data_IF_576814478744
#
_entry.id   IF_576814478744
#
_cell.length_a   1.000
_cell.length_b   1.000
_cell.length_c   1.000
_cell.angle_alpha   90.00
_cell.angle_beta   90.00
_cell.angle_gamma   90.00
#
_symmetry.space_group_name_H-M   'P 1'
#
loop_
_entity.id
_entity.type
_entity.pdbx_description
1 polymer ?
#
# COMPACT_ATOMS: atom_id res chain seq x y z
N UNK A 1 10.18 21.60 -7.80
CA UNK A 1 10.30 20.57 -6.30
C UNK A 1 9.61 21.07 -5.36
N UNK A 2 8.40 20.47 -5.20
CA UNK A 2 7.08 20.74 -4.40
C UNK A 2 7.51 20.57 -3.28
N UNK A 3 6.72 21.50 -2.16
CA UNK A 3 6.68 21.21 -0.81
C UNK A 3 6.80 20.23 -0.08
N UNK A 4 6.91 19.33 1.35
CA UNK A 4 6.46 18.53 2.21
C UNK A 4 4.73 18.36 2.30
N UNK A 5 4.57 19.83 2.55
CA UNK A 5 2.80 19.88 3.13
C UNK A 5 2.02 19.85 1.70
N UNK A 6 2.61 21.00 0.47
CA UNK A 6 2.16 20.84 -0.32
C UNK A 6 1.96 19.33 -1.24
N UNK A 7 3.10 18.68 -1.08
CA UNK A 7 2.36 17.01 -1.28
C UNK A 7 0.81 16.44 -0.87
N UNK A 8 1.30 16.92 0.53
CA UNK A 8 0.26 16.25 1.64
C UNK A 8 -1.25 16.93 1.11
N UNK A 9 -1.20 18.19 0.98
CA UNK A 9 -2.12 18.35 0.51
C UNK A 9 -2.54 18.30 -0.98
N UNK A 10 -1.99 17.88 -1.83
CA UNK A 10 -2.44 17.69 -3.42
C UNK A 10 -2.37 15.99 -3.32
N UNK A 11 -2.35 14.78 -2.19
CA UNK A 11 -2.24 13.59 -2.27
C UNK A 11 -3.91 14.02 -1.38
N UNK A 12 -4.41 14.63 -0.75
CA UNK A 12 -5.73 14.55 0.23
C UNK A 12 -6.93 15.04 -1.28
N UNK A 13 -6.58 16.51 -1.49
CA UNK A 13 -6.88 17.26 -3.04
C UNK A 13 -7.48 15.89 -4.40
N UNK A 14 -6.44 15.54 -4.85
CA UNK A 14 -6.30 14.23 -5.53
C UNK A 14 -7.39 13.35 -4.98
N UNK A 15 -7.28 12.31 -3.98
CA UNK A 15 -8.10 11.64 -3.66
C UNK A 15 -9.74 12.15 -3.24
N UNK A 16 -9.83 13.51 -2.33
CA UNK A 16 -11.22 13.58 -2.12
C UNK A 16 -11.75 14.15 -3.41
N UNK A 17 -11.27 14.72 -4.33
CA UNK A 17 -12.09 15.61 -5.58
C UNK A 17 -12.32 14.39 -6.60
N UNK A 18 -12.07 13.48 -6.75
CA UNK A 18 -12.35 12.41 -7.61
C UNK A 18 -12.80 10.86 -6.55
N UNK A 19 -12.91 11.09 -5.21
CA UNK A 19 -13.07 10.02 -4.18
C UNK A 19 -14.50 8.24 -4.92
N UNK A 20 -15.27 9.57 -5.48
CA UNK A 20 -15.89 8.38 -6.72
C UNK A 20 -15.62 7.34 -7.25
N UNK A 21 -14.25 7.60 -7.98
CA UNK A 21 -13.56 7.04 -9.19
C UNK A 21 -12.18 5.94 -8.45
N UNK A 22 -12.29 6.65 -6.98
CA UNK A 22 -11.83 5.77 -6.15
C UNK A 22 -12.15 4.52 -5.43
N UNK A 23 -13.72 4.76 -5.39
CA UNK A 23 -14.81 3.56 -4.64
C UNK A 23 -14.69 2.30 -5.01
N UNK A 24 -14.55 2.31 -6.18
CA UNK A 24 -14.10 0.68 -6.88
C UNK A 24 -12.77 0.21 -6.28
N UNK A 25 -11.68 0.54 -5.97
CA UNK A 25 -10.87 0.58 -5.82
C UNK A 25 -10.56 0.08 -4.32
N UNK A 26 -11.42 1.23 -3.52
CA UNK A 26 -11.55 1.04 -2.21
C UNK A 26 -12.58 -0.63 -1.96
N UNK A 27 -13.38 -0.71 -2.53
CA UNK A 27 -13.98 -1.76 -2.13
C UNK A 27 -13.54 -3.43 -2.78
N UNK A 28 -12.65 -2.93 -3.34
CA UNK A 28 -11.80 -4.09 -3.80
C UNK A 28 -10.46 -4.63 -2.60
N UNK A 29 -9.70 -3.51 -2.28
CA UNK A 29 -8.88 -3.80 -1.38
C UNK A 29 -9.68 -3.81 0.35
N UNK A 30 -11.01 -3.39 0.64
CA UNK A 30 -11.82 -3.88 1.72
C UNK A 30 -12.27 -5.19 1.62
N UNK A 31 -12.91 -5.63 0.22
CA UNK A 31 -13.22 -6.97 0.04
C UNK A 31 -12.10 -8.21 0.35
N UNK A 32 -10.95 -7.66 -0.43
CA UNK A 32 -9.74 -8.43 -0.15
C UNK A 32 -8.82 -8.63 0.88
N UNK A 33 -9.07 -7.83 1.80
CA UNK A 33 -8.86 -7.71 3.18
C UNK A 33 -9.46 -8.53 4.21
N UNK A 34 -10.84 -7.90 4.45
CA UNK A 34 -11.82 -8.61 4.81
C UNK A 34 -11.89 -10.25 4.74
N UNK A 35 -12.16 -10.79 3.31
CA UNK A 35 -11.55 -12.21 2.84
C UNK A 35 -10.57 -12.24 3.68
N UNK A 36 -9.10 -12.30 3.48
CA UNK A 36 -8.34 -12.78 4.67
C UNK A 36 -7.85 -12.85 5.82
N UNK A 37 -8.63 -11.81 6.36
CA UNK A 37 -8.96 -11.69 8.18
C UNK A 37 -9.88 -12.29 8.45
N UNK A 38 -11.38 -12.87 7.79
CA UNK A 38 -12.04 -13.78 7.86
C UNK A 38 -11.61 -14.49 7.83
N UNK A 39 -10.85 -15.12 6.80
CA UNK A 39 -10.33 -16.71 6.39
C UNK A 39 -9.53 -17.33 7.95
N UNK A 40 -8.62 -16.31 7.99
CA UNK A 40 -7.60 -16.73 9.31
C UNK A 40 -8.30 -16.62 10.53
N UNK A 41 -9.51 -15.95 10.70
CA UNK A 41 -10.52 -16.78 11.93
C UNK A 41 -11.05 -17.72 12.06
N UNK A 42 -11.54 -17.93 10.82
CA UNK A 42 -12.11 -19.26 10.33
C UNK A 42 -11.50 -20.41 10.61
N UNK A 43 -10.09 -20.22 9.84
CA UNK A 43 -9.26 -21.26 9.96
C UNK A 43 -9.01 -21.52 11.41
N UNK A 44 -8.53 -20.84 11.90
CA UNK A 44 -8.17 -20.78 13.50
C UNK A 44 -9.25 -21.47 14.48
N UNK A 45 -10.26 -20.57 14.20
CA UNK A 45 -11.83 -21.42 15.33
C UNK A 45 -11.96 -22.58 14.69
N UNK A 46 -12.61 -22.99 13.50
CA UNK A 46 -13.21 -23.81 13.20
C UNK A 46 -12.65 -25.11 12.99
N UNK A 47 -11.17 -25.37 12.24
CA UNK A 47 -10.09 -26.32 11.84
C UNK A 47 -9.50 -27.04 12.79
N UNK A 48 -9.88 -28.09 12.92
CA UNK A 48 -8.85 -28.38 13.94
C UNK A 48 -7.72 -29.57 13.25
N UNK A 49 -7.08 -28.48 12.41
CA UNK A 49 -5.77 -28.68 11.93
C UNK A 49 -4.16 -28.19 12.99
N UNK A 50 -2.86 -29.20 12.57
CA UNK A 50 -1.62 -28.92 13.69
C UNK A 50 -1.59 -26.90 13.05
N UNK A 51 -1.63 -26.07 13.90
CA UNK A 51 -0.73 -25.00 13.73
C UNK A 51 -0.04 -24.39 12.43
N UNK A 52 0.93 -25.46 12.28
CA UNK A 52 1.41 -25.66 10.63
C UNK A 52 0.85 -25.64 9.57
N UNK A 53 -0.01 -26.42 9.31
CA UNK A 53 -0.84 -26.70 8.56
C UNK A 53 -2.30 -25.08 8.29
N UNK A 54 -2.78 -24.91 9.56
CA UNK A 54 -3.25 -23.66 9.68
C UNK A 54 -2.39 -22.15 9.19
N UNK A 55 -1.69 -21.76 9.26
CA UNK A 55 -0.21 -21.23 9.14
C UNK A 55 -0.20 -21.36 7.72
N UNK A 56 0.53 -22.42 6.93
CA UNK A 56 0.34 -22.39 5.66
C UNK A 56 -1.08 -22.56 4.36
N UNK A 57 -2.31 -22.45 4.86
CA UNK A 57 -3.52 -22.14 4.29
C UNK A 57 -3.46 -20.80 4.16
N UNK A 58 -3.84 -20.18 5.55
CA UNK A 58 -4.38 -18.58 5.73
C UNK A 58 -2.61 -17.65 4.85
N UNK A 59 -1.70 -18.41 4.97
CA UNK A 59 -0.27 -17.60 4.14
C UNK A 59 -0.79 -18.04 2.91
N UNK A 60 -0.72 -19.16 2.20
CA UNK A 60 -1.48 -19.10 0.81
C UNK A 60 -2.63 -18.43 0.45
N UNK A 61 -3.07 -18.41 1.15
CA UNK A 61 -4.77 -17.35 1.23
C UNK A 61 -4.39 -15.71 0.88
N UNK A 62 -3.35 -15.26 2.07
CA UNK A 62 -2.91 -14.20 1.97
C UNK A 62 -1.85 -13.88 0.49
N UNK A 63 -1.02 -15.20 0.68
CA UNK A 63 -0.39 -14.63 -1.36
C UNK A 63 -1.21 -14.29 -2.21
N UNK A 64 -2.06 -15.08 -2.34
CA UNK A 64 -3.45 -15.14 -3.53
C UNK A 64 -3.97 -13.76 -3.47
N UNK A 65 -4.28 -13.04 -2.45
CA UNK A 65 -4.93 -11.83 -1.76
C UNK A 65 -4.08 -10.61 -2.19
N UNK A 66 -2.71 -10.69 -2.27
CA UNK A 66 -1.72 -10.21 -2.54
C UNK A 66 -1.06 -9.35 -3.61
N UNK A 67 -1.66 -10.82 -4.59
CA UNK A 67 -1.57 -10.84 -5.97
C UNK A 67 -2.39 -10.23 -6.35
N UNK A 68 -3.63 -10.44 -6.42
CA UNK A 68 -4.88 -9.50 -6.35
C UNK A 68 -4.51 -8.19 -6.51
N UNK A 69 -4.82 -7.87 -4.92
CA UNK A 69 -4.36 -6.61 -4.92
C UNK A 69 -3.16 -5.66 -4.98
N UNK A 70 -1.96 -6.43 -6.04
CA UNK A 70 -1.22 -5.31 -6.84
C UNK A 70 -1.82 -5.16 -8.00
N UNK A 71 -2.66 -5.48 -8.35
CA UNK A 71 -3.50 -5.21 -9.71
C UNK A 71 -4.78 -3.94 -9.46
N UNK A 72 -5.14 -4.16 -8.32
CA UNK A 72 -5.31 -2.95 -7.76
C UNK A 72 -4.49 -1.38 -7.15
N UNK A 73 -3.42 -1.79 -6.73
CA UNK A 73 -2.00 -1.02 -7.16
C UNK A 73 -1.63 -0.40 -8.32
N UNK A 74 -1.55 -1.06 -8.91
CA UNK A 74 -1.22 -0.60 -11.11
C UNK A 74 -2.13 0.25 -10.97
N UNK A 75 -3.65 -0.03 -11.03
CA UNK A 75 -4.67 0.71 -11.08
C UNK A 75 -5.01 2.04 -10.93
N UNK A 76 -4.15 2.10 -9.08
CA UNK A 76 -4.18 3.27 -8.43
C UNK A 76 -3.83 3.98 -9.16
N UNK A 77 -2.14 3.65 -9.14
CA UNK A 77 -1.05 4.43 -10.06
C UNK A 77 -1.36 4.78 -11.44
N UNK A 78 -1.89 4.26 -12.58
CA UNK A 78 -2.43 4.91 -13.35
C UNK A 78 -3.44 5.81 -13.54
N UNK A 79 -4.56 5.52 -12.47
CA UNK A 79 -5.49 6.61 -12.38
C UNK A 79 -5.07 7.92 -11.62
N UNK A 80 -4.49 7.89 -10.55
CA UNK A 80 -3.76 8.89 -10.31
C UNK A 80 -3.09 9.49 -11.71
N UNK A 81 -1.97 8.73 -12.09
CA UNK A 81 -1.03 9.49 -13.07
C UNK A 81 -2.60 10.49 -14.23
N UNK A 82 -3.14 9.78 -14.32
CA UNK A 82 -4.24 10.55 -15.14
C UNK A 82 -5.09 11.99 -14.59
N UNK A 83 -5.29 11.62 -13.33
CA UNK A 83 -5.91 12.79 -12.83
C UNK A 83 -4.85 14.14 -12.47
N UNK A 84 -3.75 13.29 -12.07
CA UNK A 84 -2.57 14.81 -11.82
C UNK A 84 -2.44 15.49 -13.00
N UNK A 85 -2.73 14.74 -14.08
CA UNK A 85 -2.65 15.29 -15.92
C UNK A 85 -3.81 16.08 -15.84
N UNK A 86 -4.68 16.26 -15.22
CA UNK A 86 -6.18 16.82 -16.00
C UNK A 86 -6.74 15.53 -17.25
N UNK A 87 -6.59 14.92 -17.54
CA UNK A 87 -7.01 13.32 -18.64
C UNK A 87 -7.57 12.75 -17.45
N UNK A 88 -8.88 12.11 -18.39
CA UNK A 88 -9.58 11.34 -18.03
C UNK A 88 -8.68 9.63 -18.28
N UNK A 89 -9.05 9.14 -17.20
CA UNK A 89 -8.64 7.47 -17.29
C UNK A 89 -9.38 7.01 -18.09
N UNK A 90 -8.43 6.30 -19.42
CA UNK A 90 -8.69 5.77 -20.18
C UNK A 90 -7.84 4.30 -20.45
N UNK A 91 -8.52 3.69 -19.31
CA UNK A 91 -7.43 2.07 -19.03
C UNK A 91 -8.06 0.90 -19.48
N UNK A 92 -7.53 0.09 -20.12
CA UNK A 92 -8.42 -1.27 -20.17
C UNK A 92 -7.76 -2.39 -18.76
N UNK A 93 -8.18 -3.78 -18.68
CA UNK A 93 -7.56 -4.49 -17.52
C UNK A 93 -6.53 -5.22 -18.62
N UNK A 94 -6.69 -4.99 -20.20
CA UNK A 94 -5.09 -5.48 -21.20
C UNK A 94 -3.78 -4.66 -20.39
N UNK A 95 -4.41 -3.41 -20.35
CA UNK A 95 -3.32 -2.41 -20.01
C UNK A 95 -2.85 -2.83 -18.72
N UNK A 96 -3.39 -2.77 -17.96
CA UNK A 96 -2.98 -3.65 -16.55
C UNK A 96 -2.19 -5.01 -16.56
N UNK A 97 -2.46 -5.79 -16.78
CA UNK A 97 -2.04 -7.16 -16.99
C UNK A 97 -0.74 -7.04 -17.74
N UNK A 98 -0.75 -6.10 -19.15
CA UNK A 98 0.64 -5.50 -19.80
C UNK A 98 1.31 -5.71 -18.57
N UNK A 99 1.42 -4.83 -17.72
CA UNK A 99 2.47 -4.74 -17.31
C UNK A 99 2.81 -5.11 -15.79
N UNK A 100 1.59 -5.85 -15.51
CA UNK A 100 1.82 -7.05 -13.93
C UNK A 100 2.83 -7.54 -13.44
N UNK A 101 3.15 -8.64 -14.50
CA UNK A 101 4.35 -9.81 -14.13
C UNK A 101 5.40 -8.76 -14.39
N UNK A 102 6.03 -8.12 -15.15
CA UNK A 102 7.31 -7.49 -15.09
C UNK A 102 7.30 -6.48 -13.96
N UNK A 103 6.39 -5.69 -13.34
CA UNK A 103 6.12 -4.94 -12.18
C UNK A 103 6.32 -5.75 -11.13
N UNK A 104 5.73 -6.75 -10.56
CA UNK A 104 6.00 -7.78 -9.89
C UNK A 104 7.55 -8.03 -9.78
N UNK A 105 7.74 -8.86 -11.15
CA UNK A 105 9.06 -9.31 -10.77
C UNK A 105 10.61 -8.28 -10.50
N UNK A 106 10.11 -6.83 -11.16
CA UNK A 106 11.10 -5.48 -10.83
C UNK A 106 10.71 -5.67 -9.52
N UNK A 107 9.66 -5.41 -8.59
CA UNK A 107 9.69 -5.03 -7.44
C UNK A 107 10.23 -5.88 -6.36
N UNK A 108 9.99 -6.92 -6.82
CA UNK A 108 10.37 -8.33 -5.88
C UNK A 108 12.17 -8.27 -6.32
N UNK A 109 12.81 -7.67 -7.09
CA UNK A 109 14.11 -7.95 -7.17
C UNK A 109 14.32 -6.05 -6.69
N UNK A 110 13.91 -5.02 -6.53
CA UNK A 110 14.22 -4.24 -5.62
C UNK A 110 14.03 -4.30 -4.44
N UNK A 111 12.96 -5.07 -3.89
CA UNK A 111 12.77 -5.45 -2.67
C UNK A 111 13.87 -6.64 -2.17
N UNK A 112 14.54 -7.65 -2.66
CA UNK A 112 15.74 -8.53 -2.38
C UNK A 112 16.83 -7.42 -2.29
N UNK A 113 17.31 -6.53 -3.25
CA UNK A 113 18.14 -5.51 -2.85
C UNK A 113 18.48 -4.63 -1.90
N UNK A 114 16.83 -4.00 -1.41
CA UNK A 114 16.54 -3.21 -0.68
C UNK A 114 16.83 -4.22 0.68
N UNK A 115 15.85 -5.61 1.19
CA UNK A 115 16.21 -6.28 2.12
C UNK A 115 17.83 -6.82 2.49
N UNK A 116 18.47 -7.06 1.17
CA UNK A 116 19.89 -7.36 1.50
C UNK A 116 20.67 -5.84 1.87
N UNK A 117 20.47 -4.65 1.55
CA UNK A 117 20.65 -3.53 2.46
C UNK A 117 20.53 -3.50 3.76
N UNK A 118 19.55 -3.78 3.98
CA UNK A 118 19.07 -3.83 5.66
C UNK A 118 19.58 -4.89 6.45
N UNK A 119 20.10 -5.85 5.92
CA UNK A 119 20.69 -7.26 6.42
C UNK A 119 22.35 -6.98 7.01
N UNK A 120 22.58 -6.20 5.70
CA UNK A 120 24.04 -5.51 6.09
C UNK A 120 24.24 -4.64 7.24
N UNK A 121 23.41 -3.22 7.03
CA UNK A 121 23.14 -2.12 7.71
C UNK A 121 21.94 -1.48 7.79
N UNK A 122 21.47 -0.92 8.39
CA UNK A 122 20.27 -0.08 8.40
C UNK A 122 20.59 1.47 7.49
N UNK A 123 21.66 1.87 7.55
CA UNK A 123 21.91 3.13 6.61
C UNK A 123 21.87 3.00 5.11
N UNK A 124 22.42 1.63 4.48
CA UNK A 124 22.71 0.77 3.21
C UNK A 124 20.94 0.69 3.03
N UNK A 125 20.22 0.04 3.48
CA UNK A 125 18.87 -0.23 3.70
C UNK A 125 18.00 1.13 3.37
N UNK A 126 18.00 2.00 3.93
CA UNK A 126 17.54 3.16 3.63
C UNK A 126 17.79 4.02 2.52
N UNK A 127 19.24 3.55 1.93
CA UNK A 127 19.63 3.81 0.90
C UNK A 127 18.99 3.54 -0.22
N UNK A 128 18.94 2.25 -0.55
CA UNK A 128 18.52 1.64 -1.17
C UNK A 128 17.05 1.69 -1.42
N UNK A 129 16.43 1.63 -0.61
CA UNK A 129 14.76 1.88 -0.29
C UNK A 129 14.61 3.29 -1.22
N UNK A 130 15.54 4.29 -0.97
CA UNK A 130 15.34 5.76 -1.63
C UNK A 130 15.51 5.52 -3.20
N UNK A 131 16.94 4.73 -3.37
CA UNK A 131 17.03 4.81 -4.70
C UNK A 131 16.12 3.80 -5.74
N UNK A 132 15.58 3.04 -5.45
CA UNK A 132 14.50 1.90 -5.84
C UNK A 132 12.69 2.16 -5.31
N UNK A 133 12.68 3.49 -4.84
CA UNK A 133 11.47 3.54 -4.83
C UNK A 133 10.72 3.56 -6.34
N UNK A 134 11.07 4.54 -7.08
CA UNK A 134 10.44 4.71 -8.38
C UNK A 134 10.72 3.50 -9.33
N UNK A 135 11.43 2.48 -9.02
CA UNK A 135 10.95 1.31 -10.39
C UNK A 135 9.78 0.89 -10.47
N UNK A 136 8.73 0.70 -9.43
CA UNK A 136 7.48 0.35 -10.11
C UNK A 136 6.75 1.37 -10.52
N UNK A 137 6.93 2.94 -10.34
CA UNK A 137 6.49 3.81 -11.50
C UNK A 137 6.52 3.60 -12.66
N UNK A 138 8.37 3.61 -12.61
CA UNK A 138 8.56 3.53 -14.23
C UNK A 138 7.84 2.04 -14.96
N UNK A 139 7.99 1.08 -14.63
CA UNK A 139 7.62 0.01 -15.26
C UNK A 139 6.08 0.06 -15.54
N UNK A 140 5.42 0.43 -14.74
CA UNK A 140 3.77 0.79 -14.75
C UNK A 140 3.69 2.33 -16.19
N UNK A 141 3.96 3.08 -15.29
CA UNK A 141 3.83 4.70 -16.41
C UNK A 141 4.45 4.67 -17.71
N UNK A 142 5.42 3.58 -17.92
CA UNK A 142 6.70 3.87 -18.89
C UNK A 142 6.80 3.08 -19.85
N UNK A 143 5.64 1.80 -19.50
CA UNK A 143 5.37 0.44 -19.95
C UNK A 143 6.72 -0.89 -20.14
N UNK A 144 8.19 -0.02 -19.04
CA UNK A 144 9.18 -0.70 -19.15
C UNK A 144 9.73 -1.97 -18.63
N UNK A 145 10.11 -2.61 -18.75
CA UNK A 145 10.41 -3.85 -18.57
C UNK A 145 12.19 -3.86 -18.24
N UNK A 146 12.36 -4.88 -17.27
CA UNK A 146 13.78 -5.29 -16.99
C UNK A 146 14.97 -4.46 -16.29
N UNK A 147 15.80 -5.33 -15.85
CA UNK A 147 17.11 -4.66 -15.26
C UNK A 147 17.37 -2.93 -15.26
N UNK A 148 17.03 -2.52 -16.40
CA UNK A 148 17.13 -1.49 -16.64
C UNK A 148 17.12 -0.62 -16.06
N UNK A 149 15.71 -0.69 -15.86
CA UNK A 149 13.97 0.10 -14.69
C UNK A 149 15.30 0.65 -13.41
N UNK A 150 16.13 -0.52 -12.56
CA UNK A 150 17.02 -0.34 -11.34
C UNK A 150 17.87 1.10 -11.50
N UNK A 151 18.74 0.89 -12.70
CA UNK A 151 19.66 1.90 -12.93
C UNK A 151 18.79 3.35 -13.49
N UNK A 152 17.74 2.73 -14.16
CA UNK A 152 16.94 4.56 -14.14
C UNK A 152 16.55 5.17 -13.34
N UNK A 153 15.71 4.39 -12.30
CA UNK A 153 14.89 5.08 -10.46
C UNK A 153 16.57 5.41 -9.70
N UNK A 154 17.85 4.49 -10.38
CA UNK A 154 19.10 4.91 -9.43
C UNK A 154 19.50 6.34 -9.88
N UNK A 155 19.58 6.89 -11.07
CA UNK A 155 19.59 7.98 -11.97
C UNK A 155 18.83 8.76 -11.46
N UNK A 156 17.40 8.83 -11.21
CA UNK A 156 16.53 9.76 -10.70
C UNK A 156 17.13 10.51 -9.55
N UNK A 157 17.37 9.62 -8.65
CA UNK A 157 17.79 9.53 -7.14
C UNK A 157 18.97 9.98 -6.88
N UNK A 158 19.91 9.78 -7.69
CA UNK A 158 21.69 10.72 -7.89
C UNK A 158 21.25 11.70 -7.78
N UNK A 159 22.35 12.47 -6.22
CA UNK A 159 22.53 13.59 -6.13
C UNK A 159 21.69 14.20 -5.32
N UNK A 160 19.93 13.70 -5.08
CA UNK A 160 18.77 14.04 -4.72
C UNK A 160 18.48 13.30 -3.64
N UNK A 161 18.97 12.78 -2.79
CA UNK A 161 19.03 11.88 -1.81
C UNK A 161 17.58 12.27 -0.56
N UNK A 162 18.40 12.90 -0.03
CA UNK A 162 17.72 13.42 0.97
C UNK A 162 15.88 14.51 0.65
N UNK A 163 16.66 14.95 -0.69
CA UNK A 163 15.35 15.62 -0.71
C UNK A 163 13.95 14.65 -1.15
N UNK A 164 14.27 13.67 -1.68
CA UNK A 164 13.41 12.41 -2.13
C UNK A 164 13.16 11.79 -0.55
N UNK A 165 13.80 11.23 0.18
CA UNK A 165 13.50 10.60 1.27
C UNK A 165 12.71 11.29 2.00
N UNK A 166 12.50 12.39 2.04
CA UNK A 166 11.56 13.45 3.21
C UNK A 166 10.31 13.61 2.69
N UNK A 167 10.52 13.75 1.06
CA UNK A 167 8.71 13.87 0.24
C UNK A 167 8.13 12.32 0.64
N UNK A 168 9.02 11.24 0.14
CA UNK A 168 8.62 9.97 0.52
C UNK A 168 7.81 9.62 1.73
N UNK A 169 8.89 9.97 3.22
CA UNK A 169 8.50 9.73 4.58
C UNK A 169 8.14 10.33 5.06
N UNK A 170 8.17 11.80 4.85
CA UNK A 170 7.19 12.47 5.89
C UNK A 170 5.84 12.41 5.53
N UNK A 171 5.45 12.55 3.99
CA UNK A 171 3.73 12.21 3.31
C UNK A 171 3.32 11.50 4.17
N UNK A 172 4.15 9.87 4.11
CA UNK A 172 3.53 8.76 4.31
C UNK A 172 3.25 8.70 6.13
N UNK A 173 4.57 8.95 6.71
CA UNK A 173 4.25 9.15 8.11
C UNK A 173 3.07 9.42 8.75
N UNK A 174 2.95 11.35 8.20
CA UNK A 174 1.70 11.73 8.23
C UNK A 174 0.49 11.20 8.32
N UNK A 175 0.28 10.43 6.80
CA UNK A 175 -1.09 9.36 6.69
C UNK A 175 -1.25 8.44 7.46
N UNK A 176 -0.29 7.99 7.54
CA UNK A 176 -0.20 6.51 8.93
C UNK A 176 -0.95 7.23 10.03
N UNK A 177 0.30 8.36 10.52
CA UNK A 177 -0.36 8.93 11.94
C UNK A 177 -2.13 9.27 11.73
N UNK A 178 -2.40 9.77 10.87
CA UNK A 178 -4.25 9.94 10.78
C UNK A 178 -4.98 8.71 10.86
N UNK A 179 -3.97 7.52 10.27
CA UNK A 179 -5.18 6.47 9.83
C UNK A 179 -4.82 6.01 11.28
N UNK A 180 -4.08 5.46 11.94
CA UNK A 180 -3.70 5.04 13.55
C UNK A 180 -4.19 5.59 14.40
N UNK A 181 -4.62 6.77 14.11
CA UNK A 181 -5.22 8.04 14.95
C UNK A 181 -7.10 7.65 15.02
N UNK A 182 -7.31 7.13 13.62
CA UNK A 182 -8.77 7.06 13.14
C UNK A 182 -8.90 5.61 13.83
N UNK A 183 -7.85 4.79 13.62
CA UNK A 183 -8.37 3.75 14.03
C UNK A 183 -8.81 3.42 15.83
N UNK A 184 -7.51 4.15 16.65
CA UNK A 184 -7.67 3.70 17.63
C UNK A 184 -8.88 5.04 18.36
N UNK A 185 -9.29 6.08 17.44
CA UNK A 185 -10.45 6.56 18.13
C UNK A 185 -11.27 5.66 18.16
N UNK A 186 -11.83 5.02 16.47
CA UNK A 186 -13.45 3.93 16.78
C UNK A 186 -12.85 3.00 17.25
N UNK A 187 -11.53 2.26 18.13
CA UNK A 187 -11.88 1.05 18.70
C UNK A 187 -11.76 1.62 20.38
N UNK A 188 -11.20 2.91 20.72
CA UNK A 188 -12.01 3.94 22.06
C UNK A 188 -13.18 3.75 21.92
N UNK A 189 -13.92 4.33 21.13
CA UNK A 189 -15.22 4.75 21.31
C UNK A 189 -15.60 3.38 21.03
N UNK A 190 -15.65 2.10 20.67
CA UNK A 190 -16.17 0.63 20.98
C UNK A 190 -15.99 0.10 21.94
N UNK A 191 -14.71 0.31 22.64
CA UNK A 191 -14.29 -0.14 23.85
C UNK A 191 -15.45 0.75 25.28
N UNK A 192 -15.59 1.55 25.35
CA UNK A 192 -16.42 2.68 25.78
C UNK A 192 -17.67 2.28 25.73
N UNK A 193 -18.58 1.67 24.78
CA UNK A 193 -19.91 0.63 24.87
C UNK A 193 -20.13 -0.24 25.39
N UNK A 194 -18.78 -1.42 25.33
CA UNK A 194 -18.56 -2.42 25.95
C UNK A 194 -18.13 -2.60 27.47
N UNK A 195 -17.42 -1.71 27.89
CA UNK A 195 -16.98 -1.84 28.69
C UNK A 195 -15.24 -1.72 29.22
N UNK A 196 -14.75 -2.49 28.15
CA UNK A 196 -13.28 -3.04 28.03
C UNK A 196 -12.98 -2.51 27.30
N UNK A 197 -11.19 -2.74 27.65
CA UNK A 197 -10.30 -2.13 26.30
C UNK A 197 -10.66 -3.33 25.30
N UNK A 198 -10.41 -2.70 24.16
CA UNK A 198 -10.56 -3.50 22.73
C UNK A 198 -8.95 -3.66 22.52
N UNK A 199 -7.88 -3.20 22.98
CA UNK A 199 -6.51 -3.10 23.08
C UNK A 199 -6.35 -4.53 23.06
N UNK A 200 -6.80 -5.93 24.06
CA UNK A 200 -6.54 -6.82 24.76
C UNK A 200 -7.33 -7.71 23.90
N UNK A 201 -7.41 -8.36 22.47
CA UNK A 201 -8.04 -8.88 22.12
C UNK A 201 -8.01 -10.41 21.85
N UNK A 202 -6.64 -11.40 22.88
CA UNK A 202 -6.85 -11.88 23.17
C UNK A 202 -7.68 -12.70 24.23
N UNK A 203 -8.78 -11.79 24.62
CA UNK A 203 -10.30 -11.86 25.70
C UNK A 203 -11.31 -11.55 24.80
N UNK A 204 -11.14 -11.22 23.52
CA UNK A 204 -12.51 -10.55 22.78
C UNK A 204 -13.09 -11.93 22.09
N UNK A 205 -14.18 -12.10 22.80
CA UNK A 205 -15.22 -13.09 22.25
C UNK A 205 -15.12 -12.91 20.60
N UNK A 206 -15.51 -14.20 19.51
CA UNK A 206 -15.12 -14.70 18.55
C UNK A 206 -16.00 -12.74 17.92
N UNK A 207 -17.40 -12.49 18.12
CA UNK A 207 -18.35 -11.06 17.52
C UNK A 207 -17.35 -10.28 17.61
N UNK A 208 -16.81 -9.74 18.66
CA UNK A 208 -16.10 -8.52 18.88
C UNK A 208 -15.00 -8.33 18.02
N UNK A 209 -14.33 -9.72 17.85
CA UNK A 209 -12.69 -9.80 17.20
C UNK A 209 -13.42 -9.42 15.60
N UNK A 210 -14.23 -10.49 15.26
CA UNK A 210 -14.93 -9.51 13.83
C UNK A 210 -15.18 -8.34 13.75
N UNK A 211 -15.88 -7.29 14.60
CA UNK A 211 -16.24 -5.99 14.15
C UNK A 211 -14.47 -5.42 14.36
N UNK A 212 -13.83 -5.80 14.87
CA UNK A 212 -12.81 -4.99 15.00
C UNK A 212 -11.62 -5.40 13.57
N UNK A 213 -11.54 -6.55 13.29
CA UNK A 213 -10.95 -6.62 12.11
C UNK A 213 -11.48 -6.59 10.90
N UNK A 214 -13.39 -5.98 10.73
CA UNK A 214 -13.76 -5.67 9.66
C UNK A 214 -13.63 -3.89 9.70
N UNK A 215 -13.29 -3.61 10.93
CA UNK A 215 -13.21 -1.94 11.39
C UNK A 215 -12.02 -1.44 10.84
N UNK A 216 -10.72 -2.76 10.78
CA UNK A 216 -9.33 -2.41 10.47
C UNK A 216 -9.23 -2.91 9.06
N UNK A 217 -9.90 -3.61 8.73
CA UNK A 217 -9.76 -3.49 6.85
C UNK A 217 -10.52 -2.25 6.42
N UNK A 218 -11.43 -2.03 6.58
CA UNK A 218 -12.16 -0.60 5.85
C UNK A 218 -11.55 0.47 6.31
N UNK A 219 -11.08 0.64 7.35
CA UNK A 219 -9.80 1.93 7.44
C UNK A 219 -8.71 1.55 6.84
N UNK A 220 -7.71 0.36 6.66
CA UNK A 220 -7.01 0.12 5.80
C UNK A 220 -7.03 0.34 4.24
N UNK A 221 -8.10 -0.25 4.36
CA UNK A 221 -8.69 0.25 3.00
C UNK A 221 -9.04 1.62 2.51
N UNK A 222 -9.54 2.22 3.21
CA UNK A 222 -9.54 4.09 3.34
C UNK A 222 -8.51 4.34 2.86
N UNK A 223 -7.19 4.40 3.49
CA UNK A 223 -6.05 5.28 3.48
C UNK A 223 -4.41 4.50 2.37
N UNK A 224 -4.84 3.62 2.06
CA UNK A 224 -4.04 2.62 0.94
C UNK A 224 -4.07 3.37 -0.46
N UNK A 225 -5.20 3.66 -1.09
CA UNK A 225 -4.41 4.62 -2.09
C UNK A 225 -3.70 6.14 -1.95
N UNK A 226 -3.74 6.64 -0.62
CA UNK A 226 -3.36 7.57 -0.45
C UNK A 226 -1.82 7.94 -0.45
N UNK A 227 -1.36 6.44 -0.13
CA UNK A 227 -0.18 6.15 0.20
C UNK A 227 0.57 6.18 -1.68
N UNK A 228 -0.16 5.30 -2.69
CA UNK A 228 -0.20 5.22 -3.57
C UNK A 228 0.01 6.49 -4.64
N UNK A 229 -1.16 7.21 -4.03
CA UNK A 229 -0.72 9.04 -4.59
C UNK A 229 0.20 9.84 -4.12
N UNK A 230 0.61 9.74 -2.87
CA UNK A 230 2.14 10.36 -2.48
C UNK A 230 2.82 9.95 -3.46
N UNK A 231 3.51 8.91 -3.91
CA UNK A 231 4.65 8.09 -4.77
C UNK A 231 4.56 8.50 -6.03
N UNK A 232 3.03 8.68 -6.41
CA UNK A 232 3.36 8.85 -7.50
C UNK A 232 3.24 10.57 -8.22
N UNK A 233 2.88 11.45 -7.23
CA UNK A 233 3.11 12.82 -7.07
C UNK A 233 4.84 12.59 -6.64
N UNK A 234 5.62 12.18 -6.06
CA UNK A 234 6.97 12.17 -6.07
C UNK A 234 7.80 11.69 -6.98
N UNK A 235 7.38 10.74 -8.08
CA UNK A 235 7.25 10.10 -8.84
C UNK A 235 7.43 11.48 -9.98
N UNK A 236 6.63 12.06 -10.22
CA UNK A 236 6.24 13.24 -11.30
C UNK A 236 6.97 14.39 -11.13
N UNK A 237 7.42 14.41 -10.03
CA UNK A 237 8.09 15.46 -9.46
C UNK A 237 10.26 15.43 -9.81
N UNK A 238 10.34 14.17 -8.93
CA UNK A 238 11.74 14.00 -9.97
C UNK A 238 11.88 13.55 -11.27
N UNK A 239 10.88 13.20 -11.77
CA UNK A 239 11.05 12.85 -13.51
C UNK A 239 10.81 14.07 -14.51
N UNK A 240 10.85 15.23 -13.84
CA UNK A 240 10.60 16.27 -14.99
C UNK A 240 11.85 17.07 -14.48
#
# INVERSE_FOLDING_TARGET
MLKIAEIIRLSWETYTSKFKQYLPFLGAIFILSALTSLSAVLIDQFLTLPNIAKFLISGFISFLAYLVNFVVLIAIIYYTDKFLSNKKPDISLKDIFGVYWPAIFISILAGLITAGGFILFIVPGVIFTVWYAFVMYIAILEKKKGMELLKESHELSRGRFWPIFGRLVVPNIFWAIIAYLALAGIFNLIGLIIGQSVIDTQEAGLGLNLIILFVSDLIAAFFTPIYAIVGTIVFREVRK
#
